data_IF_339106724320
#
_entry.id   IF_339106724320
#
_cell.length_a   1.000
_cell.length_b   1.000
_cell.length_c   1.000
_cell.angle_alpha   90.00
_cell.angle_beta   90.00
_cell.angle_gamma   90.00
#
_symmetry.space_group_name_H-M   'P 1'
#
loop_
_entity.id
_entity.type
_entity.pdbx_description
1 polymer ?
#
# COMPACT_ATOMS: atom_id res chain seq x y z
N UNK A 1 -5.51 4.96 -35.95
CA UNK A 1 -5.16 3.61 -35.91
C UNK A 1 -3.90 3.75 -36.31
N UNK A 2 -2.77 3.23 -35.22
CA UNK A 2 -1.22 3.04 -35.84
C UNK A 2 -1.03 1.93 -36.72
N UNK A 3 -1.78 1.17 -37.38
CA UNK A 3 -1.95 -0.11 -37.77
C UNK A 3 -0.77 -1.33 -37.07
N UNK A 4 -0.51 -0.93 -35.84
CA UNK A 4 0.33 -1.78 -34.73
C UNK A 4 -0.71 -3.25 -34.69
N UNK A 5 0.40 -4.43 -34.56
CA UNK A 5 -0.11 -5.61 -33.66
C UNK A 5 -0.70 -5.66 -32.74
N UNK A 6 -1.70 -5.51 -32.01
CA UNK A 6 -1.84 -5.33 -30.32
C UNK A 6 -0.99 -6.54 -29.72
N UNK A 7 -0.78 -7.76 -29.95
CA UNK A 7 -0.22 -8.81 -29.11
C UNK A 7 1.40 -8.60 -29.42
N UNK A 8 1.86 -7.52 -30.03
CA UNK A 8 3.52 -7.21 -30.01
C UNK A 8 3.86 -6.47 -28.82
N UNK A 9 2.51 -5.82 -28.52
CA UNK A 9 2.75 -4.46 -27.30
C UNK A 9 2.14 -5.29 -26.25
N UNK A 10 1.43 -5.91 -26.08
CA UNK A 10 0.61 -6.87 -24.82
C UNK A 10 1.24 -7.73 -24.12
N UNK A 11 1.20 -7.24 -22.46
CA UNK A 11 1.40 -8.19 -21.43
C UNK A 11 0.65 -8.73 -20.64
N UNK A 12 0.19 -9.84 -20.35
CA UNK A 12 -0.51 -10.33 -19.15
C UNK A 12 0.24 -10.19 -18.15
N UNK A 13 -0.49 -10.12 -17.09
CA UNK A 13 -0.26 -10.17 -15.47
C UNK A 13 -1.51 -10.55 -14.77
N UNK A 14 -1.69 -12.03 -14.75
CA UNK A 14 -3.02 -12.63 -14.06
C UNK A 14 -2.60 -14.26 -13.65
N UNK A 15 -3.89 -14.51 -12.97
CA UNK A 15 -3.71 -15.85 -12.69
C UNK A 15 -3.66 -16.93 -13.76
N UNK A 16 -2.62 -18.09 -13.77
CA UNK A 16 -2.55 -19.16 -14.72
C UNK A 16 -4.00 -19.62 -14.75
N UNK A 17 -4.17 -19.98 -16.07
CA UNK A 17 -5.32 -20.69 -16.59
C UNK A 17 -6.96 -19.55 -16.64
N UNK A 18 -6.53 -18.69 -16.44
CA UNK A 18 -7.87 -17.18 -16.12
C UNK A 18 -7.97 -17.11 -17.45
N UNK A 19 -9.31 -16.40 -17.77
CA UNK A 19 -9.86 -15.99 -18.87
C UNK A 19 -8.70 -15.23 -19.68
N UNK A 20 -7.94 -14.27 -19.11
CA UNK A 20 -6.99 -12.84 -19.45
C UNK A 20 -6.17 -13.83 -20.02
N UNK A 21 -5.62 -15.14 -19.28
CA UNK A 21 -4.06 -15.86 -19.40
C UNK A 21 -4.67 -16.95 -21.16
N UNK A 22 -5.88 -17.04 -21.12
CA UNK A 22 -6.41 -17.63 -22.38
C UNK A 22 -6.24 -16.63 -23.61
N UNK A 23 -6.63 -15.75 -23.65
CA UNK A 23 -6.79 -14.63 -24.83
C UNK A 23 -5.44 -14.25 -24.73
N UNK A 24 -4.49 -13.99 -23.89
CA UNK A 24 -2.91 -13.64 -24.53
C UNK A 24 -2.18 -15.02 -24.60
N UNK A 25 -2.32 -16.41 -24.62
CA UNK A 25 -2.40 -17.51 -25.27
C UNK A 25 -2.71 -17.37 -26.70
N UNK A 26 -3.88 -17.63 -26.85
CA UNK A 26 -5.04 -17.68 -28.14
C UNK A 26 -4.23 -16.61 -28.77
N UNK A 27 -3.93 -15.05 -28.74
CA UNK A 27 -3.74 -13.98 -29.30
C UNK A 27 -2.11 -14.15 -29.20
N UNK A 28 -1.73 -14.53 -28.88
CA UNK A 28 -0.07 -14.76 -29.31
C UNK A 28 0.71 -13.33 -28.09
N UNK A 29 0.63 -12.57 -27.18
CA UNK A 29 0.67 -11.35 -26.71
C UNK A 29 2.00 -11.90 -26.38
N UNK A 30 2.87 -10.73 -26.03
CA UNK A 30 4.22 -10.91 -26.12
C UNK A 30 5.16 -11.03 -24.53
N UNK A 31 4.18 -11.29 -23.53
CA UNK A 31 4.30 -11.84 -22.45
C UNK A 31 3.51 -12.11 -21.52
N UNK A 32 3.56 -13.04 -21.00
CA UNK A 32 3.10 -13.57 -19.60
C UNK A 32 3.46 -13.91 -18.11
N UNK A 33 2.81 -13.17 -17.24
CA UNK A 33 3.60 -13.03 -16.07
C UNK A 33 2.28 -13.52 -15.14
N UNK A 34 2.70 -14.70 -14.21
CA UNK A 34 2.08 -15.47 -13.52
C UNK A 34 1.29 -14.44 -12.15
N UNK A 35 -0.03 -14.17 -11.96
CA UNK A 35 0.11 -13.50 -10.47
C UNK A 35 -0.51 -14.48 -9.49
N UNK A 36 0.01 -14.77 -8.70
CA UNK A 36 -0.14 -16.35 -7.60
C UNK A 36 -1.54 -15.44 -6.62
N UNK A 37 -2.41 -16.66 -6.06
CA UNK A 37 -3.45 -16.56 -5.48
C UNK A 37 -3.16 -15.89 -4.46
N UNK A 38 -1.88 -16.07 -3.46
CA UNK A 38 -1.69 -15.69 -2.50
C UNK A 38 -0.75 -14.10 -2.10
N UNK A 39 -1.18 -13.62 -3.78
CA UNK A 39 -0.71 -11.86 -3.74
C UNK A 39 -2.10 -11.63 -3.75
N UNK A 40 -1.92 -10.20 -2.47
CA UNK A 40 -2.92 -9.32 -2.15
C UNK A 40 -2.94 -8.34 -3.14
N UNK A 41 -4.54 -7.57 -3.97
CA UNK A 41 -3.97 -6.74 -4.53
C UNK A 41 -3.58 -5.19 -3.88
N UNK A 42 -3.66 -4.90 -2.77
CA UNK A 42 -2.74 -4.32 -1.74
C UNK A 42 -1.34 -4.09 -1.43
N UNK A 43 -0.89 -5.30 -1.61
CA UNK A 43 0.46 -5.52 -1.75
C UNK A 43 1.44 -6.16 -2.74
N UNK A 44 1.04 -5.67 -3.37
CA UNK A 44 1.46 -6.52 -4.65
C UNK A 44 2.53 -5.84 -6.00
N UNK A 45 3.18 -4.92 -5.26
CA UNK A 45 4.44 -3.91 -5.83
C UNK A 45 5.28 -4.65 -5.66
N UNK A 46 5.63 -5.63 -5.12
CA UNK A 46 6.82 -6.57 -5.18
C UNK A 46 6.51 -7.81 -6.13
N UNK A 47 5.46 -7.91 -6.51
CA UNK A 47 5.13 -9.07 -7.65
C UNK A 47 5.16 -8.49 -9.16
N UNK A 48 5.11 -9.45 -10.03
CA UNK A 48 5.45 -8.60 -11.64
C UNK A 48 3.98 -7.43 -11.34
N UNK A 49 2.92 -7.74 -10.60
CA UNK A 49 2.23 -6.06 -10.94
C UNK A 49 2.66 -4.98 -10.73
N UNK A 50 3.64 -4.78 -9.61
CA UNK A 50 4.16 -3.55 -9.77
C UNK A 50 5.82 -3.49 -10.32
N UNK A 51 6.49 -4.74 -10.55
CA UNK A 51 7.67 -4.13 -10.85
C UNK A 51 7.75 -4.69 -12.48
N UNK A 52 6.67 -4.84 -13.19
CA UNK A 52 7.04 -5.30 -14.71
C UNK A 52 6.66 -3.58 -15.21
N UNK A 53 5.43 -2.36 -14.55
CA UNK A 53 5.64 -1.23 -14.95
C UNK A 53 6.85 -0.13 -14.01
N UNK A 54 7.41 -0.78 -13.32
CA UNK A 54 8.40 -0.05 -12.77
C UNK A 54 9.71 -0.56 -13.63
N UNK A 55 9.37 -1.37 -13.89
CA UNK A 55 11.04 -1.60 -14.65
C UNK A 55 10.93 -1.04 -16.47
N UNK A 56 9.44 -0.80 -16.65
CA UNK A 56 9.31 -0.07 -18.34
C UNK A 56 9.42 1.44 -17.79
N UNK A 57 9.55 2.18 -16.42
CA UNK A 57 9.78 3.57 -16.35
C UNK A 57 11.13 3.43 -15.62
N UNK A 58 11.85 2.83 -15.81
CA UNK A 58 13.58 2.61 -15.92
C UNK A 58 13.78 2.32 -14.26
N UNK A 59 12.91 2.43 -13.39
CA UNK A 59 12.91 2.39 -11.83
C UNK A 59 13.63 1.06 -11.48
N UNK A 60 14.79 1.44 -10.89
CA UNK A 60 15.70 -0.13 -10.05
C UNK A 60 14.59 -0.83 -9.10
N UNK A 61 14.44 -2.48 -9.99
CA UNK A 61 13.32 -2.80 -9.00
C UNK A 61 14.20 -4.36 -8.39
N UNK A 62 16.04 -3.86 -8.77
CA UNK A 62 16.74 -5.03 -7.85
C UNK A 62 16.79 -4.10 -6.05
N UNK A 63 17.15 -3.10 -6.47
CA UNK A 63 16.84 -1.93 -5.16
C UNK A 63 15.81 -2.10 -4.52
N UNK A 64 14.16 -2.17 -4.97
CA UNK A 64 12.91 -1.93 -4.93
C UNK A 64 13.36 -3.17 -3.77
N UNK A 65 13.29 -4.29 -4.14
CA UNK A 65 13.41 -6.00 -3.63
C UNK A 65 14.31 -5.93 -2.55
N UNK A 66 15.72 -5.15 -2.57
CA UNK A 66 16.31 -5.28 -1.79
C UNK A 66 15.79 -4.44 -0.56
N UNK A 67 14.77 -3.33 -0.88
CA UNK A 67 14.78 -2.30 0.36
C UNK A 67 13.33 -3.81 1.24
N UNK A 68 12.56 -3.97 0.27
CA UNK A 68 11.83 -4.88 0.63
C UNK A 68 12.60 -6.30 1.81
N UNK A 69 12.98 -6.50 1.18
CA UNK A 69 14.26 -8.22 1.97
C UNK A 69 14.45 -7.45 3.72
N UNK A 70 15.66 -6.34 3.45
CA UNK A 70 15.57 -5.60 4.29
C UNK A 70 14.23 -5.10 5.48
N UNK A 71 13.68 -4.83 4.92
CA UNK A 71 12.36 -4.26 5.90
C UNK A 71 11.74 -5.75 6.17
N UNK A 72 11.25 -7.06 5.39
CA UNK A 72 11.00 -8.10 6.01
C UNK A 72 11.87 -8.83 6.67
N UNK A 73 13.33 -8.67 6.84
CA UNK A 73 14.24 -9.34 8.04
C UNK A 73 14.32 -8.49 9.50
N UNK A 74 14.17 -6.85 9.34
CA UNK A 74 13.96 -6.20 10.45
C UNK A 74 12.03 -6.42 11.22
N UNK A 75 11.86 -7.03 10.49
CA UNK A 75 10.00 -7.04 10.95
C UNK A 75 9.85 -8.79 11.14
N UNK A 76 10.94 -9.42 10.87
CA UNK A 76 10.45 -10.92 11.83
C UNK A 76 11.33 -11.29 12.86
N UNK A 77 11.59 -10.00 13.78
CA UNK A 77 11.86 -10.16 15.18
C UNK A 77 10.82 -10.59 15.91
N UNK A 78 10.95 -11.56 16.74
CA UNK A 78 9.65 -11.63 17.74
C UNK A 78 9.79 -10.64 18.64
N UNK A 79 10.86 -10.19 19.12
CA UNK A 79 11.17 -8.86 20.61
C UNK A 79 10.32 -7.80 19.72
N UNK A 80 8.85 -8.04 20.54
CA UNK A 80 8.53 -5.84 19.71
C UNK A 80 9.14 -5.02 20.17
N UNK A 81 10.43 -4.61 21.13
CA UNK A 81 11.61 -3.45 20.98
C UNK A 81 12.50 -3.70 19.54
N UNK A 82 12.84 -4.62 19.26
CA UNK A 82 13.38 -4.54 17.89
C UNK A 82 12.64 -4.49 16.59
N UNK A 83 11.30 -4.97 16.71
CA UNK A 83 10.27 -5.15 15.75
C UNK A 83 10.07 -3.72 15.25
N UNK A 84 10.44 -3.11 14.26
CA UNK A 84 10.01 -1.46 13.67
C UNK A 84 8.41 -1.92 13.35
N UNK A 85 7.92 -2.76 12.92
CA UNK A 85 6.26 -2.77 12.36
C UNK A 85 5.68 -3.46 13.56
N UNK A 86 5.55 -3.99 14.39
CA UNK A 86 5.32 -4.05 15.99
C UNK A 86 4.90 -2.87 16.72
N UNK A 87 6.33 -1.81 16.82
CA UNK A 87 6.56 -0.90 17.55
C UNK A 87 5.80 0.32 16.76
N UNK A 88 5.03 0.42 15.76
CA UNK A 88 4.25 1.24 15.03
C UNK A 88 3.14 1.14 14.92
N UNK A 89 2.67 -0.70 14.84
CA UNK A 89 1.34 -0.79 14.67
C UNK A 89 0.90 -0.61 16.49
N UNK A 90 1.74 -1.03 17.83
CA UNK A 90 1.40 -0.64 18.72
C UNK A 90 1.10 0.99 19.24
N UNK A 91 1.92 1.53 18.58
CA UNK A 91 1.92 3.28 18.68
C UNK A 91 0.27 3.82 17.83
N UNK A 92 0.14 3.19 17.36
CA UNK A 92 -1.18 3.43 16.26
C UNK A 92 -2.28 3.25 17.77
N UNK A 93 -2.66 1.68 17.57
CA UNK A 93 -3.24 1.17 18.85
C UNK A 93 -3.91 2.06 19.87
N UNK A 94 -1.86 2.18 20.14
CA UNK A 94 -2.29 3.39 21.53
C UNK A 94 -3.25 4.86 21.14
N UNK A 95 -2.74 4.93 19.95
CA UNK A 95 -3.38 6.18 19.80
C UNK A 95 -4.74 6.93 19.95
N UNK A 96 -5.27 5.89 19.32
CA UNK A 96 -6.74 4.81 18.61
C UNK A 96 -7.36 4.79 19.67
N UNK A 97 -7.03 4.56 20.73
CA UNK A 97 -7.54 3.95 22.36
C UNK A 97 -7.74 2.54 22.04
N UNK A 98 -6.96 1.60 20.54
CA UNK A 98 -8.02 0.83 20.45
C UNK A 98 -8.85 0.13 19.67
N UNK A 99 -9.52 1.46 19.25
CA UNK A 99 -10.49 1.08 18.72
C UNK A 99 -11.19 2.22 17.41
N UNK A 100 -9.99 2.49 17.01
CA UNK A 100 -9.72 3.99 15.90
C UNK A 100 -10.68 5.10 16.21
N UNK A 101 -10.10 5.43 17.29
CA UNK A 101 -11.55 6.52 17.71
C UNK A 101 -10.28 8.11 16.90
N UNK A 102 -9.85 7.66 16.35
CA UNK A 102 -8.81 9.09 15.94
C UNK A 102 -8.31 8.33 14.25
N UNK A 103 -8.23 9.32 13.84
CA UNK A 103 -7.71 9.20 12.12
C UNK A 103 -6.83 9.66 12.45
N UNK A 104 -5.92 8.54 11.20
CA UNK A 104 -4.58 8.58 10.91
C UNK A 104 -4.07 9.92 10.15
N UNK A 105 -3.41 10.84 10.53
CA UNK A 105 -2.76 11.87 9.55
C UNK A 105 -1.36 11.71 8.98
N UNK A 106 -1.26 11.32 7.91
CA UNK A 106 0.11 10.85 6.78
C UNK A 106 0.80 11.94 6.31
N UNK A 107 1.83 12.48 6.78
CA UNK A 107 3.02 13.71 6.61
C UNK A 107 4.28 13.23 5.99
N UNK A 108 4.45 12.33 5.11
CA UNK A 108 5.57 12.46 4.07
C UNK A 108 5.89 13.60 3.35
N UNK A 109 7.54 13.71 4.05
CA UNK A 109 8.15 14.88 3.84
C UNK A 109 9.43 14.48 2.29
N UNK A 110 8.99 13.81 1.02
CA UNK A 110 9.85 13.03 0.22
C UNK A 110 8.34 13.62 -1.08
N UNK A 111 9.07 14.36 -2.48
CA UNK A 111 7.98 14.76 -3.27
C UNK A 111 7.70 13.42 -4.06
N UNK A 112 8.68 12.79 -4.15
CA UNK A 112 8.17 10.92 -4.86
C UNK A 112 7.49 10.31 -3.89
N UNK A 113 6.60 10.80 -2.70
CA UNK A 113 6.05 10.40 -1.86
C UNK A 113 4.50 11.20 -1.58
N UNK A 114 4.54 11.63 -2.78
CA UNK A 114 3.08 12.66 -2.47
C UNK A 114 1.46 12.09 -2.41
N UNK A 115 2.09 10.38 -3.47
CA UNK A 115 0.75 9.75 -3.58
C UNK A 115 0.38 8.50 -2.32
N UNK A 116 1.54 8.65 -1.55
CA UNK A 116 1.58 7.31 -0.56
C UNK A 116 0.34 7.37 0.41
N UNK A 117 -0.69 8.75 1.22
CA UNK A 117 -1.35 8.98 1.47
C UNK A 117 -2.66 8.31 1.07
N UNK A 118 -2.92 8.34 -0.23
CA UNK A 118 -3.61 7.54 -1.26
C UNK A 118 -3.64 5.97 -0.98
N UNK A 119 -2.58 5.74 -1.03
CA UNK A 119 -2.13 4.28 -1.13
C UNK A 119 -2.51 3.46 0.30
N UNK A 120 -1.97 4.38 1.51
CA UNK A 120 -2.57 4.00 2.62
C UNK A 120 -3.95 3.76 3.26
N UNK A 121 -4.41 4.80 2.08
CA UNK A 121 -6.23 4.83 2.27
C UNK A 121 -6.33 2.78 1.89
N UNK A 122 -6.42 2.95 1.32
CA UNK A 122 -6.29 1.57 0.47
C UNK A 122 -6.16 0.47 1.26
N UNK A 123 -4.73 0.65 1.48
CA UNK A 123 -4.44 -0.13 2.40
C UNK A 123 -4.55 -0.57 3.68
N UNK A 124 -5.04 0.54 4.20
CA UNK A 124 -5.36 0.44 5.76
C UNK A 124 -6.30 0.77 5.92
N UNK A 125 -7.54 1.73 5.90
CA UNK A 125 -8.55 1.50 5.57
C UNK A 125 -9.65 0.08 5.28
N UNK A 126 -9.26 -0.62 4.09
CA UNK A 126 -9.88 -1.63 3.55
C UNK A 126 -9.52 -2.63 4.37
N UNK A 127 -8.13 -2.61 4.87
CA UNK A 127 -7.30 -4.10 5.04
C UNK A 127 -8.26 -4.01 6.59
N UNK A 128 -8.52 -2.86 8.01
CA UNK A 128 -8.59 -2.72 8.79
C UNK A 128 -10.12 -2.71 9.36
N UNK A 129 -10.55 -2.01 7.99
CA UNK A 129 -12.48 -1.55 8.53
C UNK A 129 -12.90 -3.16 8.60
N UNK A 130 -13.71 -3.35 9.41
CA UNK A 130 -14.16 -5.00 9.89
C UNK A 130 -15.45 -3.86 10.67
N UNK A 131 -16.69 -4.72 10.59
CA UNK A 131 -18.14 -4.68 11.13
C UNK A 131 -17.63 -5.80 12.26
N UNK A 132 -17.31 -6.92 12.01
CA UNK A 132 -17.41 -8.27 13.12
C UNK A 132 -16.29 -8.77 13.52
N UNK A 133 -15.87 -9.01 14.53
CA UNK A 133 -15.04 -9.92 14.81
C UNK A 133 -14.66 -11.32 14.22
N UNK A 134 -14.05 -12.37 14.58
CA UNK A 134 -14.03 -14.24 14.11
C UNK A 134 -14.89 -14.55 14.75
N UNK A 135 -15.48 -14.14 16.27
CA UNK A 135 -16.78 -14.84 16.56
C UNK A 135 -18.28 -14.36 16.16
N UNK A 136 -18.07 -13.62 15.42
CA UNK A 136 -19.17 -12.49 15.07
C UNK A 136 -19.77 -11.49 15.92
N UNK A 137 -19.42 -10.86 16.69
CA UNK A 137 -19.61 -9.87 17.57
C UNK A 137 -19.70 -8.45 16.75
N UNK A 138 -20.60 -7.39 16.57
CA UNK A 138 -20.27 -5.87 16.09
C UNK A 138 -19.05 -5.43 17.01
N UNK A 139 -18.45 -5.18 16.14
CA UNK A 139 -17.03 -4.65 16.85
C UNK A 139 -16.92 -2.96 15.89
N UNK A 140 -16.92 -3.41 15.03
CA UNK A 140 -16.71 -1.69 13.84
C UNK A 140 -15.27 -1.07 13.52
N UNK A 141 -14.29 -1.61 13.68
CA UNK A 141 -13.05 -1.35 13.77
C UNK A 141 -12.82 -0.70 12.68
N UNK A 142 -11.62 0.09 12.60
CA UNK A 142 -10.75 0.72 11.26
C UNK A 142 -9.97 1.58 11.92
N UNK A 143 -9.10 2.30 10.97
CA UNK A 143 -8.86 4.02 11.21
C UNK A 143 -9.12 4.73 9.76
N UNK A 144 -9.42 5.96 9.88
CA UNK A 144 -9.73 6.80 8.40
C UNK A 144 -8.28 7.39 8.59
N UNK A 145 -7.62 7.34 7.00
CA UNK A 145 -6.31 7.86 6.90
C UNK A 145 -6.50 8.75 5.79
N UNK A 146 -5.77 9.85 6.27
CA UNK A 146 -5.67 11.76 5.05
C UNK A 146 -4.29 11.58 5.28
N UNK A 147 -4.11 12.48 4.38
CA UNK A 147 -2.79 13.14 4.38
C UNK A 147 -2.41 14.01 3.14
N UNK A 148 -1.38 14.34 3.27
CA UNK A 148 -0.64 15.29 2.31
C UNK A 148 0.81 15.32 2.42
N UNK A 149 1.97 15.63 1.28
CA UNK A 149 3.03 15.85 1.39
C UNK A 149 3.39 16.90 2.05
N UNK A 150 4.17 16.74 2.93
CA UNK A 150 4.72 18.03 3.73
C UNK A 150 6.04 18.66 3.00
N UNK A 151 6.23 20.10 3.21
CA UNK A 151 5.86 20.64 3.89
C UNK A 151 4.19 22.18 3.37
N UNK A 152 4.49 21.57 2.08
CA UNK A 152 3.63 22.88 1.57
C UNK A 152 2.63 21.90 1.35
N UNK A 153 1.90 21.26 0.79
CA UNK A 153 0.91 20.77 0.83
C UNK A 153 -0.21 20.21 1.81
N UNK A 154 0.55 19.93 3.23
CA UNK A 154 -0.09 20.09 4.39
C UNK A 154 -1.14 21.38 5.24
N UNK A 155 -0.55 22.27 4.37
CA UNK A 155 -1.34 23.57 4.83
C UNK A 155 -2.41 23.65 4.26
N UNK A 156 -2.81 23.09 3.63
CA UNK A 156 -4.51 22.87 3.49
C UNK A 156 -5.62 22.43 4.63
N UNK A 157 -4.65 21.79 5.56
CA UNK A 157 -5.33 21.56 6.76
C UNK A 157 -4.33 21.78 8.19
N UNK A 158 -3.41 22.09 7.91
CA UNK A 158 -2.36 21.91 9.16
C UNK A 158 -2.92 22.99 10.59
N UNK A 159 -4.15 23.85 10.28
CA UNK A 159 -4.87 24.78 11.26
C UNK A 159 -6.00 24.21 11.67
N UNK A 160 -6.73 23.13 11.29
CA UNK A 160 -7.34 21.98 11.66
C UNK A 160 -7.02 21.25 12.53
N UNK A 161 -5.61 20.71 12.39
CA UNK A 161 -4.88 20.09 13.21
C UNK A 161 -4.43 20.60 14.67
N UNK A 162 -3.98 22.00 13.93
CA UNK A 162 -4.09 22.44 15.40
C UNK A 162 -4.53 23.61 16.27
N UNK A 163 -5.54 23.90 15.95
CA UNK A 163 -6.29 24.48 16.35
C UNK A 163 -8.44 24.17 16.36
N UNK A 164 -8.08 22.78 15.51
CA UNK A 164 -9.61 21.98 15.58
C UNK A 164 -10.17 21.37 16.67
N UNK A 165 -10.66 20.30 16.58
CA UNK A 165 -10.96 18.85 17.36
C UNK A 165 -9.63 18.20 16.79
N UNK A 166 -9.22 18.02 18.19
CA UNK A 166 -8.18 16.76 18.39
C UNK A 166 -8.66 15.51 18.15
N UNK A 167 -9.19 15.16 17.06
CA UNK A 167 -9.60 13.77 16.62
C UNK A 167 -8.49 12.69 15.62
N UNK A 168 -7.43 13.18 15.70
CA UNK A 168 -6.29 12.51 15.03
C UNK A 168 -5.26 12.52 16.08
N UNK A 169 -4.01 11.65 15.03
CA UNK A 169 -2.53 11.07 15.80
C UNK A 169 -1.88 11.19 14.29
N UNK A 170 -0.55 11.65 14.50
CA UNK A 170 -0.05 11.93 12.70
C UNK A 170 0.93 11.03 12.83
N UNK A 171 1.72 10.38 11.42
CA UNK A 171 2.33 9.52 11.47
C UNK A 171 3.73 10.41 10.22
N UNK A 172 4.59 10.56 10.70
CA UNK A 172 5.65 11.84 10.15
C UNK A 172 6.54 10.50 9.08
N UNK A 173 6.88 11.03 7.79
CA UNK A 173 7.94 10.29 7.36
C UNK A 173 8.66 11.08 6.78
N UNK A 174 10.00 10.39 7.05
CA UNK A 174 11.23 11.31 6.73
C UNK A 174 12.08 10.42 5.88
N UNK A 175 12.81 10.94 4.92
CA UNK A 175 13.36 9.97 3.65
C UNK A 175 15.04 10.75 3.64
#
# INVERSE_FOLDING_TARGET
>A
RMGLNFADHACAITGIGSVLDQVAVNDGWLKRFPMWDWVGGRTSETSAVGLLPAALQGLDIDQLLAGAAACDTATRKADINSNPAARLALAWMHSCNGKGEKDMVILPYKDRLELFSRYLQQLIMESLGKKEDLDGNVVNQGIAVYGNKGSTDQHAYIQQLRDGVPNFFATFIQV
#
